data_IF_788627385746
#
_entry.id   IF_788627385746
#
_cell.length_a   1.000
_cell.length_b   1.000
_cell.length_c   1.000
_cell.angle_alpha   90.00
_cell.angle_beta   90.00
_cell.angle_gamma   90.00
#
_symmetry.space_group_name_H-M   'P 1'
#
loop_
_entity.id
_entity.type
_entity.pdbx_description
1 polymer ?
#
# COMPACT_ATOMS: atom_id res chain seq x y z
N UNK A 1 -3.81 1.89 -27.39
CA UNK A 1 -3.40 0.21 -27.20
C UNK A 1 -1.94 0.47 -27.74
N UNK A 2 -1.52 1.38 -29.09
CA UNK A 2 0.23 1.75 -30.00
C UNK A 2 0.74 1.81 -28.33
N UNK A 3 0.50 3.13 -28.05
CA UNK A 3 1.15 3.62 -26.95
C UNK A 3 1.58 2.19 -25.75
N UNK A 4 0.65 1.34 -25.23
CA UNK A 4 1.34 0.07 -24.54
C UNK A 4 2.07 -1.06 -24.90
N UNK A 5 2.36 -0.78 -26.04
CA UNK A 5 2.95 -2.14 -26.96
C UNK A 5 4.35 -1.79 -26.98
N UNK A 6 4.71 -0.26 -26.83
CA UNK A 6 5.54 0.15 -27.46
C UNK A 6 6.20 0.16 -26.35
N UNK A 7 5.59 1.07 -25.14
CA UNK A 7 6.03 0.65 -23.30
C UNK A 7 6.89 -0.41 -22.72
N UNK A 8 6.18 -1.89 -23.59
CA UNK A 8 6.31 -3.20 -23.30
C UNK A 8 7.57 -3.91 -23.74
N UNK A 9 7.42 -3.36 -25.04
CA UNK A 9 8.63 -3.75 -25.82
C UNK A 9 9.92 -2.40 -25.28
N UNK A 10 9.86 -1.59 -24.58
CA UNK A 10 10.90 -0.98 -24.04
C UNK A 10 11.07 -1.92 -22.96
N UNK A 11 10.05 -1.75 -21.98
CA UNK A 11 10.61 -2.98 -20.82
C UNK A 11 11.61 -4.15 -21.15
N UNK A 12 10.71 -4.93 -21.80
CA UNK A 12 11.62 -6.09 -22.15
C UNK A 12 13.12 -5.92 -22.68
N UNK A 13 13.70 -4.89 -23.57
CA UNK A 13 14.47 -4.54 -24.28
C UNK A 13 15.55 -4.16 -23.05
N UNK A 14 14.99 -3.70 -21.66
CA UNK A 14 15.46 -3.05 -20.98
C UNK A 14 16.12 -4.72 -19.52
N UNK A 15 14.99 -5.28 -19.33
CA UNK A 15 15.46 -6.13 -19.12
C UNK A 15 16.22 -7.40 -19.60
N UNK A 16 16.58 -7.38 -20.79
CA UNK A 16 16.83 -8.36 -21.59
C UNK A 16 18.50 -7.61 -21.09
N UNK A 17 18.65 -6.15 -21.52
CA UNK A 17 20.09 -5.63 -21.36
C UNK A 17 20.87 -5.48 -20.01
N UNK A 18 19.64 -5.93 -18.59
CA UNK A 18 20.40 -6.11 -17.47
C UNK A 18 20.59 -7.64 -17.48
N UNK A 19 19.92 -8.74 -17.91
CA UNK A 19 20.20 -10.16 -17.74
C UNK A 19 21.88 -10.03 -18.77
N UNK A 20 21.71 -9.68 -19.79
CA UNK A 20 23.41 -9.73 -20.06
C UNK A 20 24.33 -9.27 -19.46
N UNK A 21 23.57 -7.88 -18.66
CA UNK A 21 25.32 -7.50 -17.94
C UNK A 21 25.51 -7.59 -16.76
N UNK A 22 24.41 -8.59 -16.29
CA UNK A 22 24.59 -9.59 -14.88
C UNK A 22 24.78 -11.55 -15.58
N UNK A 23 25.08 -11.18 -16.20
CA UNK A 23 25.42 -12.81 -16.97
C UNK A 23 24.18 -13.90 -16.27
N UNK A 24 23.12 -13.29 -16.52
CA UNK A 24 22.15 -14.19 -16.13
C UNK A 24 21.78 -15.38 -17.21
N UNK A 25 22.53 -16.35 -17.36
CA UNK A 25 21.91 -17.38 -18.43
C UNK A 25 20.54 -18.64 -18.70
N UNK A 26 20.12 -18.22 -16.93
CA UNK A 26 18.88 -19.06 -17.05
C UNK A 26 18.08 -18.53 -15.97
N UNK A 27 16.76 -17.85 -16.69
CA UNK A 27 15.91 -16.99 -15.29
C UNK A 27 14.81 -18.10 -15.15
N UNK A 28 14.40 -17.74 -14.02
CA UNK A 28 13.27 -18.35 -13.19
C UNK A 28 12.10 -18.74 -13.67
N UNK A 29 11.56 -20.30 -14.50
CA UNK A 29 10.36 -20.06 -15.16
C UNK A 29 9.26 -19.93 -13.65
N UNK A 30 8.05 -20.99 -14.15
CA UNK A 30 6.66 -20.80 -13.71
C UNK A 30 6.75 -21.69 -12.76
N UNK A 31 6.99 -22.36 -11.68
CA UNK A 31 6.84 -23.34 -10.78
C UNK A 31 8.60 -23.58 -10.47
N UNK A 32 9.47 -22.91 -10.47
CA UNK A 32 10.86 -23.16 -9.82
C UNK A 32 10.80 -22.83 -8.56
N UNK A 33 11.25 -22.98 -7.12
CA UNK A 33 11.45 -23.00 -6.12
C UNK A 33 11.45 -21.49 -5.62
N UNK A 34 12.68 -20.51 -6.17
CA UNK A 34 12.80 -19.09 -6.10
C UNK A 34 12.02 -18.42 -6.86
N UNK A 35 11.51 -19.00 -8.00
CA UNK A 35 9.76 -18.52 -8.55
C UNK A 35 8.87 -18.32 -7.39
N UNK A 36 8.50 -19.81 -6.59
CA UNK A 36 7.27 -19.74 -5.83
C UNK A 36 7.79 -18.69 -4.76
N UNK A 37 9.07 -18.88 -3.88
CA UNK A 37 8.98 -17.98 -3.33
C UNK A 37 8.97 -16.61 -3.24
N UNK A 38 9.50 -16.02 -4.30
CA UNK A 38 9.66 -14.73 -4.22
C UNK A 38 8.17 -14.41 -4.91
N UNK A 39 7.56 -15.15 -5.51
CA UNK A 39 5.78 -15.04 -6.07
C UNK A 39 5.33 -14.75 -4.64
N UNK A 40 5.68 -15.55 -3.57
CA UNK A 40 4.46 -15.36 -2.37
C UNK A 40 5.29 -14.12 -1.20
N UNK A 41 6.63 -13.75 -1.46
CA UNK A 41 6.74 -12.99 -0.67
C UNK A 41 6.52 -11.44 -1.05
N UNK A 42 6.31 -11.35 -2.65
CA UNK A 42 5.85 -9.99 -3.59
C UNK A 42 4.60 -9.94 -3.52
N UNK A 43 3.90 -11.38 -3.03
CA UNK A 43 2.33 -11.16 -2.71
C UNK A 43 1.61 -10.72 -1.40
N UNK A 44 3.11 -10.69 -0.39
CA UNK A 44 2.72 -10.28 1.30
C UNK A 44 3.12 -8.86 0.98
N UNK A 45 4.22 -8.29 0.13
CA UNK A 45 4.46 -7.25 0.08
C UNK A 45 3.55 -5.97 -0.65
N UNK A 46 2.84 -6.73 -1.66
CA UNK A 46 1.83 -6.05 -2.18
C UNK A 46 0.66 -5.56 -1.33
N UNK A 47 0.25 -6.91 -0.27
CA UNK A 47 -0.54 -6.74 0.90
C UNK A 47 -0.23 -5.40 1.44
N UNK A 48 0.98 -5.31 2.01
CA UNK A 48 1.89 -4.65 3.22
C UNK A 48 1.49 -3.31 2.46
N UNK A 49 1.92 -3.01 1.20
CA UNK A 49 1.65 -1.89 0.83
C UNK A 49 0.43 -1.25 0.60
N UNK A 50 0.01 -2.08 0.37
CA UNK A 50 -1.84 -1.51 -0.03
C UNK A 50 -2.51 -1.17 1.71
N UNK A 51 -2.50 -1.92 2.61
CA UNK A 51 -2.55 -1.90 3.58
C UNK A 51 -1.88 -0.59 4.27
N UNK A 52 -1.08 -0.46 3.95
CA UNK A 52 0.14 1.41 4.37
C UNK A 52 -0.66 2.35 3.79
N UNK A 53 -1.07 1.72 2.56
CA UNK A 53 -1.26 3.23 1.52
C UNK A 53 -2.94 3.72 2.12
N UNK A 54 -3.87 2.51 2.47
CA UNK A 54 -5.22 2.47 2.95
C UNK A 54 -4.41 3.29 4.88
N UNK A 55 -3.97 3.14 5.58
CA UNK A 55 -3.45 3.50 6.63
C UNK A 55 -3.01 5.26 6.46
N UNK A 56 -2.29 5.35 5.69
CA UNK A 56 -1.47 7.07 5.47
C UNK A 56 -3.28 8.07 5.08
N UNK A 57 -3.59 7.29 4.27
CA UNK A 57 -5.07 8.05 4.14
C UNK A 57 -5.94 7.93 5.05
N UNK A 58 -5.92 7.87 6.16
CA UNK A 58 -6.91 7.51 7.50
C UNK A 58 -6.70 8.59 8.34
N UNK A 59 -5.15 8.03 8.80
CA UNK A 59 -3.91 9.21 9.66
C UNK A 59 -4.59 10.15 8.81
N UNK A 60 -4.26 10.39 7.73
CA UNK A 60 -4.11 12.22 6.80
C UNK A 60 -5.66 12.46 7.30
N UNK A 61 -6.62 11.67 6.93
CA UNK A 61 -8.72 11.87 7.20
C UNK A 61 -8.15 12.39 9.07
N UNK A 62 -7.90 11.49 9.60
CA UNK A 62 -7.76 12.19 10.98
C UNK A 62 -7.77 13.57 11.18
N UNK A 63 -6.04 13.97 10.66
CA UNK A 63 -5.94 15.10 10.89
C UNK A 63 -6.40 16.22 10.65
N UNK A 64 -6.84 16.27 9.62
CA UNK A 64 -8.11 17.18 9.24
C UNK A 64 -8.92 17.43 9.46
N UNK A 65 -9.38 16.20 10.06
CA UNK A 65 -10.90 16.46 10.99
C UNK A 65 -10.39 17.19 12.60
N UNK A 66 -9.07 17.19 12.96
CA UNK A 66 -8.92 17.56 14.12
C UNK A 66 -8.37 19.25 13.51
N UNK A 67 -7.75 19.78 12.59
CA UNK A 67 -7.65 20.74 12.13
C UNK A 67 -8.77 21.46 11.68
N UNK A 68 -10.01 20.94 10.90
CA UNK A 68 -11.90 21.48 11.26
C UNK A 68 -11.87 21.98 12.26
N UNK A 69 -11.62 20.97 13.40
CA UNK A 69 -12.83 21.43 14.98
C UNK A 69 -11.63 22.20 15.82
N UNK A 70 -10.86 22.80 15.04
CA UNK A 70 -9.97 23.71 16.11
C UNK A 70 -10.40 25.16 16.02
N UNK A 71 -10.78 25.47 17.27
CA UNK A 71 -11.13 27.43 17.11
C UNK A 71 -10.13 28.26 16.86
N UNK A 72 -10.59 29.22 15.66
CA UNK A 72 -10.00 30.31 14.66
C UNK A 72 -9.67 29.80 13.57
N UNK A 73 -10.31 28.46 13.23
CA UNK A 73 -10.17 28.04 11.57
C UNK A 73 -10.95 29.35 10.71
N UNK A 74 -10.56 29.91 10.25
CA UNK A 74 -10.66 30.63 9.00
C UNK A 74 -12.53 30.05 8.04
N UNK A 75 -12.84 30.67 7.59
CA UNK A 75 -14.48 30.13 6.57
C UNK A 75 -13.69 29.63 5.28
N UNK A 76 -12.86 30.29 5.28
CA UNK A 76 -12.27 29.92 3.53
C UNK A 76 -11.72 28.38 3.79
N UNK A 77 -10.76 28.63 4.96
CA UNK A 77 -9.77 27.25 5.56
C UNK A 77 -10.97 26.35 5.74
N UNK A 78 -11.53 26.55 6.41
CA UNK A 78 -12.87 25.26 6.49
C UNK A 78 -13.61 24.72 5.22
N UNK A 79 -13.62 25.39 4.18
CA UNK A 79 -14.07 24.77 2.82
C UNK A 79 -13.12 24.12 2.08
N UNK A 80 -11.58 24.59 2.45
CA UNK A 80 -10.64 23.76 1.75
C UNK A 80 -10.69 22.25 2.31
N UNK A 81 -10.56 21.78 3.75
CA UNK A 81 -10.53 21.29 4.21
C UNK A 81 -12.11 19.97 4.23
N UNK A 82 -13.16 21.12 4.09
CA UNK A 82 -14.01 20.35 3.87
C UNK A 82 -14.19 19.45 1.90
N UNK A 83 -13.39 20.25 1.34
CA UNK A 83 -13.31 20.00 0.44
C UNK A 83 -12.12 18.74 -0.21
N UNK A 84 -10.97 19.09 0.95
CA UNK A 84 -9.89 18.01 0.82
C UNK A 84 -10.68 16.65 1.51
N UNK A 85 -11.46 16.68 2.38
CA UNK A 85 -12.32 16.06 2.82
C UNK A 85 -12.57 14.72 1.71
N UNK A 86 -13.83 15.53 1.04
CA UNK A 86 -14.62 14.74 0.04
C UNK A 86 -13.20 13.94 -0.97
N UNK A 87 -12.32 14.82 -1.39
CA UNK A 87 -11.28 14.18 -1.92
C UNK A 87 -10.94 12.61 -1.55
N UNK A 88 -10.86 13.04 0.05
CA UNK A 88 -9.38 11.88 0.22
C UNK A 88 -10.63 10.86 1.14
N UNK A 89 -12.22 10.98 1.04
CA UNK A 89 -13.38 10.09 1.28
C UNK A 89 -13.07 8.97 0.08
N UNK A 90 -13.19 9.68 -1.12
CA UNK A 90 -13.16 8.88 -2.49
C UNK A 90 -11.60 8.33 -2.69
N UNK A 91 -10.89 8.78 -2.10
CA UNK A 91 -9.47 8.14 -2.29
C UNK A 91 -9.81 6.49 -1.57
N UNK A 92 -9.62 7.09 0.01
CA UNK A 92 -10.28 5.90 0.74
C UNK A 92 -11.06 4.63 0.28
N UNK A 93 -12.05 4.75 -0.38
CA UNK A 93 -13.05 3.95 -0.56
C UNK A 93 -12.11 3.25 -1.99
N UNK A 94 -11.34 3.37 -2.83
CA UNK A 94 -10.50 3.27 -4.08
C UNK A 94 -9.56 2.11 -3.39
N UNK A 95 -8.88 2.68 -2.50
CA UNK A 95 -7.75 2.20 -1.66
C UNK A 95 -8.67 0.61 -0.84
N UNK A 96 -9.33 0.42 0.15
CA UNK A 96 -10.31 -0.34 0.19
C UNK A 96 -10.04 -1.00 -0.72
N UNK A 97 -11.39 -0.53 -1.76
CA UNK A 97 -11.42 -2.14 -3.24
C UNK A 97 -10.09 -2.58 -3.53
N UNK A 98 -8.62 -1.23 -3.72
CA UNK A 98 -7.44 -2.19 -3.70
C UNK A 98 -7.22 -3.03 -2.50
N UNK A 99 -7.22 -3.03 -1.33
CA UNK A 99 -6.64 -4.30 -0.58
C UNK A 99 -7.83 -4.96 -0.29
N UNK A 100 -8.83 -5.20 -0.10
CA UNK A 100 -9.49 -6.39 -0.88
C UNK A 100 -9.09 -7.12 -1.76
N UNK A 101 -8.68 -6.53 -2.97
CA UNK A 101 -8.35 -7.59 -3.64
C UNK A 101 -7.09 -8.07 -4.02
N UNK A 102 -6.17 -7.51 -2.89
CA UNK A 102 -4.92 -8.19 -2.78
C UNK A 102 -4.99 -9.41 -1.65
N UNK A 103 -6.08 -8.56 -0.11
CA UNK A 103 -6.25 -9.73 0.64
C UNK A 103 -7.06 -11.01 -0.33
N UNK A 104 -8.06 -10.91 -0.25
CA UNK A 104 -8.85 -11.89 -1.26
C UNK A 104 -7.43 -13.05 -2.21
N UNK A 105 -6.29 -12.28 -2.90
CA UNK A 105 -5.66 -12.78 -3.62
C UNK A 105 -3.80 -13.45 -2.97
N UNK A 106 -4.31 -13.31 -1.54
CA UNK A 106 -3.16 -14.19 -0.31
C UNK A 106 -3.71 -15.20 -0.45
N UNK A 107 -2.85 -15.93 0.20
CA UNK A 107 -2.99 -17.50 0.79
C UNK A 107 -2.47 -18.12 1.88
N UNK A 108 -3.09 -17.77 3.01
CA UNK A 108 -4.41 -17.80 3.02
C UNK A 108 -5.10 -16.59 2.66
N UNK A 109 -6.07 -16.43 1.82
CA UNK A 109 -6.70 -15.12 2.23
C UNK A 109 -6.96 -14.30 3.71
N UNK A 110 -7.17 -12.74 3.18
CA UNK A 110 -7.25 -12.27 4.28
C UNK A 110 -8.25 -11.34 4.51
N UNK A 111 -9.06 -11.18 5.54
CA UNK A 111 -10.27 -10.46 5.77
C UNK A 111 -10.64 -9.07 4.88
N UNK A 112 -11.45 -8.90 3.92
CA UNK A 112 -12.04 -8.11 3.85
C UNK A 112 -12.27 -6.82 4.57
N UNK A 113 -12.29 -5.61 4.16
CA UNK A 113 -12.80 -4.46 4.60
C UNK A 113 -14.22 -3.78 4.22
N UNK A 114 -15.26 -3.42 4.96
CA UNK A 114 -15.82 -2.53 4.31
C UNK A 114 -15.95 -1.43 4.80
N UNK A 115 -16.79 -0.18 4.11
CA UNK A 115 -16.36 1.35 4.11
C UNK A 115 -17.00 1.45 5.95
N UNK A 116 -18.20 1.10 5.81
CA UNK A 116 -18.52 1.30 7.37
C UNK A 116 -17.89 0.99 8.70
N UNK A 117 -17.11 -0.31 8.67
CA UNK A 117 -16.07 -0.41 9.50
C UNK A 117 -14.99 0.22 9.57
N UNK A 118 -14.27 1.03 8.19
CA UNK A 118 -13.37 1.63 8.20
C UNK A 118 -13.60 2.99 8.84
N UNK A 119 -14.38 3.41 8.57
CA UNK A 119 -15.04 4.48 9.57
C UNK A 119 -15.21 4.95 10.94
N UNK A 120 -15.45 3.54 10.99
CA UNK A 120 -15.88 2.83 12.51
C UNK A 120 -14.45 2.86 13.36
N UNK A 121 -13.84 2.04 12.08
CA UNK A 121 -12.43 2.23 13.33
C UNK A 121 -11.30 3.17 13.69
N UNK A 122 -12.03 4.34 12.16
CA UNK A 122 -11.04 5.17 12.19
C UNK A 122 -11.50 6.18 13.22
N UNK A 123 -12.77 6.18 13.27
CA UNK A 123 -13.46 7.34 14.89
C UNK A 123 -12.69 6.65 16.07
N UNK A 124 -12.76 5.20 16.44
CA UNK A 124 -11.97 4.81 17.61
C UNK A 124 -10.83 5.30 17.55
N UNK A 125 -10.04 5.45 16.46
CA UNK A 125 -8.34 5.00 16.27
C UNK A 125 -8.02 3.73 16.85
N UNK A 126 -9.19 2.45 16.88
CA UNK A 126 -8.95 1.55 16.72
C UNK A 126 -8.90 0.46 15.68
N UNK A 127 -7.48 0.22 15.13
CA UNK A 127 -7.36 -0.36 14.16
C UNK A 127 -6.39 -1.43 14.30
N UNK A 128 -6.62 -2.84 15.17
CA UNK A 128 -5.58 -3.41 15.30
C UNK A 128 -5.29 -3.96 14.18
N UNK A 129 -6.00 -4.27 12.74
CA UNK A 129 -5.31 -4.72 12.00
C UNK A 129 -4.13 -3.98 11.50
N UNK A 130 -4.20 -2.70 11.42
CA UNK A 130 -2.24 -1.78 11.45
C UNK A 130 -1.45 -2.72 12.04
N UNK A 131 -1.54 -3.26 12.93
CA UNK A 131 -0.58 -3.72 13.66
C UNK A 131 -0.06 -5.08 13.15
N UNK A 132 -0.60 -5.85 12.74
CA UNK A 132 -0.28 -7.08 12.20
C UNK A 132 0.58 -7.24 10.93
N UNK A 133 0.70 -6.42 10.07
CA UNK A 133 1.20 -6.09 8.78
C UNK A 133 2.77 -5.11 9.01
N UNK A 134 3.20 -4.48 10.07
CA UNK A 134 4.46 -4.18 10.40
C UNK A 134 5.24 -5.29 10.88
N UNK A 135 6.67 -5.71 10.44
CA UNK A 135 7.29 -6.41 10.84
C UNK A 135 7.81 -4.80 11.71
N UNK A 136 8.49 -6.51 13.17
CA UNK A 136 8.85 -5.61 14.24
C UNK A 136 10.79 -5.67 13.50
N UNK A 137 10.92 -4.43 13.22
CA UNK A 137 12.08 -4.40 12.88
C UNK A 137 12.97 -4.15 13.97
N UNK A 138 12.79 -3.80 15.22
CA UNK A 138 13.79 -3.81 16.46
C UNK A 138 14.58 -4.87 16.51
N UNK A 139 14.74 -5.64 16.30
CA UNK A 139 15.52 -6.87 16.54
C UNK A 139 16.78 -6.59 15.18
N UNK A 140 16.00 -5.79 14.40
CA UNK A 140 16.89 -6.11 13.12
C UNK A 140 18.73 -5.92 13.15
N UNK A 141 19.72 -6.08 12.46
CA UNK A 141 21.06 -5.90 12.53
C UNK A 141 21.71 -4.51 12.31
N UNK A 142 21.13 -3.98 11.09
CA UNK A 142 21.25 -2.74 10.63
C UNK A 142 20.44 -1.29 12.21
N UNK A 143 19.65 -1.47 12.57
CA UNK A 143 19.05 -1.00 13.99
C UNK A 143 20.10 -0.60 15.20
N UNK A 144 20.85 -1.88 15.70
CA UNK A 144 21.97 -1.18 16.28
C UNK A 144 22.75 -0.41 15.84
N UNK A 145 22.40 0.63 17.37
CA UNK A 145 24.18 1.78 17.12
C UNK A 145 25.27 0.43 16.79
N UNK A 146 26.27 1.78 15.11
CA UNK A 146 27.49 1.48 15.76
C UNK A 146 28.30 1.76 17.11
N UNK A 147 28.72 1.00 17.49
CA UNK A 147 29.60 1.02 18.88
C UNK A 147 31.06 1.51 18.50
#
# INVERSE_FOLDING_TARGET
RQHALKVEVRAWAAVHNLELRLAITTCWALGDENWIEVSAMLSKHHYQRALDHLQGLLIAQMFELVKCNMLGTGYKLRKHIAKSFQVRSKAIKTAIGQYNKVAEAMTPPKPTLDWEEVVEYAFLADFDLLREGREDIRGEFWVQPAG
#
